data_IF_415962515021
#
_entry.id   IF_415962515021
#
_cell.length_a   1.000
_cell.length_b   1.000
_cell.length_c   1.000
_cell.angle_alpha   90.00
_cell.angle_beta   90.00
_cell.angle_gamma   90.00
#
_symmetry.space_group_name_H-M   'P 1'
#
loop_
_entity.id
_entity.type
_entity.pdbx_description
1 polymer ?
#
# COMPACT_ATOMS: atom_id res chain seq x y z
N UNK A 1 23.31 11.83 10.60
CA UNK A 1 22.60 11.30 11.45
C UNK A 1 22.47 10.08 10.34
N UNK A 2 21.45 9.31 11.05
CA UNK A 2 21.09 7.72 10.38
C UNK A 2 19.57 8.29 9.78
N UNK A 3 19.94 7.89 8.40
CA UNK A 3 18.70 7.88 7.63
C UNK A 3 17.18 7.66 8.27
N UNK A 4 16.33 8.14 7.96
CA UNK A 4 15.38 7.53 8.70
C UNK A 4 14.66 5.64 7.51
N UNK A 5 14.25 5.33 8.24
CA UNK A 5 13.63 3.90 7.15
C UNK A 5 12.39 3.58 7.12
N UNK A 6 12.03 3.22 6.10
CA UNK A 6 10.55 3.04 5.34
C UNK A 6 11.07 1.71 5.29
N UNK A 7 9.51 0.47 5.51
CA UNK A 7 8.91 -0.53 4.86
C UNK A 7 8.24 -0.45 3.97
N UNK A 8 8.45 -1.22 2.81
CA UNK A 8 7.53 -0.97 2.20
C UNK A 8 7.01 -2.18 1.48
N UNK A 9 5.72 -2.81 2.40
CA UNK A 9 4.79 -4.42 1.81
C UNK A 9 4.80 -4.63 0.24
N UNK A 10 5.16 -5.39 -0.49
CA UNK A 10 4.88 -5.31 -1.84
C UNK A 10 5.37 -4.27 -2.58
N UNK A 11 6.92 -4.34 -2.21
CA UNK A 11 7.68 -3.28 -3.12
C UNK A 11 8.35 -3.45 -4.59
N UNK A 12 8.01 -4.66 -5.19
CA UNK A 12 8.89 -5.06 -6.30
C UNK A 12 8.51 -4.58 -7.81
N UNK A 13 7.20 -3.79 -7.71
CA UNK A 13 6.33 -3.80 -8.73
C UNK A 13 5.30 -2.36 -8.92
N UNK A 14 4.95 -2.03 -9.74
CA UNK A 14 3.55 -0.88 -9.79
C UNK A 14 3.58 0.29 -8.62
N UNK A 15 2.84 0.37 -8.11
CA UNK A 15 2.84 1.39 -7.04
C UNK A 15 3.34 0.79 -5.76
N UNK A 16 3.83 -0.28 -5.28
CA UNK A 16 4.91 -0.59 -4.25
C UNK A 16 6.03 0.22 -5.11
N UNK A 17 6.96 -0.42 -5.93
CA UNK A 17 8.02 -0.41 -6.60
C UNK A 17 8.03 1.46 -6.75
N UNK A 18 7.17 1.91 -7.07
CA UNK A 18 7.34 3.64 -7.09
C UNK A 18 7.36 4.08 -5.93
N UNK A 19 6.91 3.87 -5.08
CA UNK A 19 7.03 3.91 -3.43
C UNK A 19 8.30 3.78 -2.81
N UNK A 20 8.78 2.68 -3.26
CA UNK A 20 10.73 2.17 -2.54
C UNK A 20 11.53 3.36 -3.20
N UNK A 21 11.46 3.35 -4.74
CA UNK A 21 11.63 4.78 -5.44
C UNK A 21 11.97 5.95 -4.48
N UNK A 22 10.59 6.65 -4.45
CA UNK A 22 10.43 7.60 -4.24
C UNK A 22 10.27 8.14 -2.49
N UNK A 23 10.28 7.28 -1.96
CA UNK A 23 10.97 7.37 -0.09
C UNK A 23 12.73 7.21 -0.59
N UNK A 24 13.38 6.57 -0.96
CA UNK A 24 14.75 6.47 -1.35
C UNK A 24 15.20 7.83 -1.70
N UNK A 25 14.29 8.93 -2.74
CA UNK A 25 14.47 9.63 -3.06
C UNK A 25 14.65 10.79 -2.11
N UNK A 26 13.80 10.62 -1.14
CA UNK A 26 13.27 11.24 -0.05
C UNK A 26 14.10 11.39 0.94
N UNK A 27 15.16 10.58 0.62
CA UNK A 27 16.16 10.28 1.49
C UNK A 27 15.61 9.06 2.81
N UNK A 28 14.67 8.50 2.70
CA UNK A 28 14.31 7.29 3.61
C UNK A 28 15.64 6.12 2.54
N UNK A 29 16.30 5.80 3.96
CA UNK A 29 16.45 3.79 3.66
C UNK A 29 15.28 3.02 3.58
N UNK A 30 15.50 2.01 2.71
CA UNK A 30 14.07 1.67 2.35
C UNK A 30 14.75 -0.32 2.21
N UNK A 31 13.72 -0.24 3.27
CA UNK A 31 13.30 -2.07 3.08
C UNK A 31 12.02 -2.69 2.61
N UNK A 32 11.52 -3.64 1.05
CA UNK A 32 11.06 -3.80 0.83
C UNK A 32 10.61 -5.16 0.70
N UNK A 33 9.51 -5.86 0.77
CA UNK A 33 8.77 -7.70 0.37
C UNK A 33 8.67 -7.55 -0.92
N UNK A 34 8.88 -9.03 -1.10
CA UNK A 34 8.12 -9.70 -2.16
C UNK A 34 7.63 -10.62 -1.71
N UNK A 35 7.04 -11.89 -2.64
CA UNK A 35 6.77 -13.16 -2.23
C UNK A 35 7.71 -14.13 -3.35
N UNK A 36 7.62 -13.68 -4.96
CA UNK A 36 7.80 -14.69 -6.10
C UNK A 36 8.70 -14.08 -6.94
N UNK A 37 8.75 -12.56 -6.90
CA UNK A 37 9.51 -11.43 -7.95
C UNK A 37 10.42 -11.54 -7.50
N UNK A 38 11.59 -11.64 -7.60
CA UNK A 38 12.95 -11.01 -7.43
C UNK A 38 13.28 -9.94 -7.54
N UNK A 39 13.56 -9.23 -6.61
CA UNK A 39 13.96 -7.78 -6.54
C UNK A 39 14.73 -7.33 -7.57
N UNK A 40 14.43 -6.32 -8.44
CA UNK A 40 15.10 -5.72 -9.57
C UNK A 40 15.49 -4.54 -9.07
N UNK A 41 15.32 -3.77 -7.93
CA UNK A 41 15.80 -2.81 -7.58
C UNK A 41 17.12 -2.85 -6.99
N UNK A 42 17.75 -1.76 -7.80
CA UNK A 42 19.24 -1.42 -6.67
C UNK A 42 19.48 -1.57 -5.61
N UNK A 43 20.82 -1.73 -5.09
CA UNK A 43 21.15 -1.81 -3.29
C UNK A 43 21.29 -0.75 -3.11
N UNK A 44 21.08 0.14 -3.52
CA UNK A 44 21.02 1.73 -3.23
C UNK A 44 20.32 2.60 -4.77
N UNK A 45 19.55 3.50 -4.19
CA UNK A 45 19.19 5.06 -4.61
C UNK A 45 19.62 6.12 -4.30
N UNK A 46 20.27 6.56 -4.99
CA UNK A 46 21.28 7.96 -4.56
C UNK A 46 22.13 7.48 -3.62
N UNK A 47 22.21 8.44 -2.48
CA UNK A 47 22.54 7.90 -1.03
C UNK A 47 21.80 6.73 -0.24
N UNK A 48 20.61 6.57 -0.52
CA UNK A 48 19.72 5.63 0.32
C UNK A 48 19.95 4.09 0.32
N UNK A 49 20.41 3.03 1.12
CA UNK A 49 20.26 1.90 1.14
C UNK A 49 18.55 1.56 1.19
N UNK A 50 18.84 0.18 0.02
CA UNK A 50 17.55 -0.38 -0.22
C UNK A 50 17.74 -1.67 0.26
N UNK A 51 16.67 -2.38 0.49
CA UNK A 51 17.03 -3.99 0.78
C UNK A 51 15.56 -4.91 0.59
N UNK A 52 15.45 -5.91 -0.29
CA UNK A 52 14.63 -6.93 -0.81
C UNK A 52 14.53 -7.97 0.21
N UNK A 53 13.52 -8.25 1.39
CA UNK A 53 12.69 -9.48 1.89
C UNK A 53 11.64 -10.41 1.04
N UNK A 54 12.22 -11.66 1.57
CA UNK A 54 10.79 -12.31 0.93
C UNK A 54 10.01 -12.69 2.11
N UNK A 55 8.70 -12.34 1.94
CA UNK A 55 7.49 -12.11 2.80
C UNK A 55 6.26 -12.35 2.57
N UNK A 56 5.31 -13.40 2.61
CA UNK A 56 4.11 -13.38 2.44
C UNK A 56 3.42 -12.81 3.46
N UNK A 57 2.54 -12.07 3.16
CA UNK A 57 1.69 -11.10 4.11
C UNK A 57 0.69 -12.24 4.73
N UNK A 58 0.73 -13.46 4.39
CA UNK A 58 -0.55 -14.20 4.90
C UNK A 58 0.06 -15.20 6.18
N UNK A 59 1.26 -15.04 6.30
CA UNK A 59 2.20 -15.52 7.43
C UNK A 59 2.21 -14.60 8.40
N UNK A 60 1.71 -14.73 9.36
CA UNK A 60 1.97 -13.81 10.50
C UNK A 60 3.38 -14.01 11.24
N UNK A 61 3.90 -14.92 11.22
CA UNK A 61 5.64 -14.84 11.50
C UNK A 61 6.43 -14.88 10.52
N UNK A 62 6.21 -14.38 9.06
CA UNK A 62 7.28 -13.73 8.47
C UNK A 62 7.00 -12.34 8.52
N UNK A 63 5.79 -11.85 8.41
CA UNK A 63 5.36 -10.81 8.99
C UNK A 63 6.47 -9.94 10.22
N UNK A 64 5.84 -10.45 11.32
CA UNK A 64 7.01 -10.75 12.28
C UNK A 64 8.23 -10.24 12.37
N UNK A 65 9.12 -11.61 11.71
CA UNK A 65 10.50 -11.62 11.46
C UNK A 65 10.86 -10.44 10.90
N UNK A 66 10.79 -9.58 9.57
CA UNK A 66 10.82 -9.04 8.83
C UNK A 66 10.89 -7.70 9.57
N UNK A 67 9.99 -7.43 10.58
CA UNK A 67 10.27 -6.52 11.35
C UNK A 67 11.93 -6.42 12.22
N UNK A 68 12.33 -7.32 13.02
CA UNK A 68 13.40 -7.47 13.67
C UNK A 68 13.95 -7.43 12.60
N UNK A 69 14.26 -8.24 11.03
CA UNK A 69 15.28 -8.40 10.09
C UNK A 69 15.46 -6.70 9.68
N UNK A 70 14.53 -5.61 9.68
CA UNK A 70 14.51 -4.44 9.41
C UNK A 70 15.43 -3.74 10.48
N UNK A 71 14.89 -4.23 11.57
CA UNK A 71 15.87 -3.52 13.43
C UNK A 71 17.32 -3.93 12.55
N UNK A 72 17.52 -4.69 12.52
CA UNK A 72 18.68 -5.23 12.64
C UNK A 72 19.48 -4.66 12.14
N UNK A 73 18.64 -4.69 10.29
CA UNK A 73 19.89 -4.10 9.51
C UNK A 73 19.71 -2.95 8.95
N UNK A 74 19.14 -2.38 9.58
CA UNK A 74 18.67 -0.59 9.03
C UNK A 74 18.82 0.32 11.01
N UNK A 75 19.34 -0.62 11.92
CA UNK A 75 19.78 0.01 12.86
C UNK A 75 18.65 0.73 13.84
N UNK A 76 17.56 0.10 13.26
CA UNK A 76 16.01 0.10 14.60
C UNK A 76 14.80 0.21 13.70
N UNK A 77 13.76 0.39 15.13
CA UNK A 77 12.83 0.38 14.12
C UNK A 77 12.44 1.36 12.82
N UNK A 78 10.93 0.72 11.97
CA UNK A 78 11.29 1.59 10.70
C UNK A 78 10.18 2.98 11.10
N UNK A 79 10.59 4.01 10.81
CA UNK A 79 9.66 5.41 11.21
C UNK A 79 8.62 5.64 10.23
N UNK A 80 8.40 4.52 8.97
CA UNK A 80 7.32 4.83 8.12
C UNK A 80 6.98 2.96 7.73
N UNK A 81 5.89 2.44 7.85
CA UNK A 81 5.24 1.53 7.18
C UNK A 81 4.60 1.63 6.09
N UNK A 82 4.98 0.96 4.77
CA UNK A 82 3.34 1.39 3.78
C UNK A 82 2.87 -0.26 3.43
N UNK A 83 1.57 -0.33 4.37
CA UNK A 83 0.85 -1.81 3.97
C UNK A 83 0.50 -1.02 2.06
N UNK A 84 1.15 -1.92 0.99
CA UNK A 84 0.71 -1.90 -0.48
C UNK A 84 0.51 -3.23 -0.82
N UNK A 85 0.74 -4.32 -0.15
CA UNK A 85 0.66 -5.58 -0.77
C UNK A 85 -0.77 -5.99 -0.91
N UNK A 86 -0.79 -6.55 -1.72
CA UNK A 86 -2.46 -6.75 -2.38
C UNK A 86 -3.05 -7.91 -3.29
N UNK A 87 -4.07 -8.44 -3.99
CA UNK A 87 -4.16 -8.68 -4.92
C UNK A 87 -5.64 -8.51 -5.32
N UNK A 88 -5.83 -8.22 -6.75
CA UNK A 88 -7.30 -8.44 -7.45
C UNK A 88 -7.56 -9.83 -7.97
N UNK A 89 -8.67 -9.68 -8.26
CA UNK A 89 -9.25 -11.15 -8.93
C UNK A 89 -10.04 -10.82 -9.89
N UNK A 90 -10.16 -11.59 -11.25
CA UNK A 90 -11.48 -11.25 -12.32
C UNK A 90 -12.80 -10.34 -11.66
N UNK A 91 -13.33 -9.64 -11.89
CA UNK A 91 -14.59 -9.23 -11.62
C UNK A 91 -15.77 -9.63 -12.33
N UNK A 92 -16.93 -9.42 -11.88
CA UNK A 92 -17.92 -10.60 -11.70
C UNK A 92 -19.40 -10.30 -10.92
N UNK A 93 -20.49 -10.14 -11.50
CA UNK A 93 -21.91 -9.83 -10.57
C UNK A 93 -21.69 -10.85 -9.07
N UNK A 94 -21.98 -10.25 -8.24
CA UNK A 94 -22.25 -10.70 -7.29
C UNK A 94 -22.79 -12.11 -7.03
N UNK A 95 -24.08 -12.19 -7.46
CA UNK A 95 -24.60 -13.53 -7.72
C UNK A 95 -23.92 -14.59 -8.50
N UNK A 96 -23.13 -14.17 -9.17
CA UNK A 96 -22.04 -15.72 -10.02
C UNK A 96 -20.49 -15.47 -9.47
N UNK A 97 -20.32 -14.47 -8.61
CA UNK A 97 -18.78 -14.43 -7.72
C UNK A 97 -18.61 -15.69 -7.61
N UNK A 98 -17.26 -16.49 -7.81
CA UNK A 98 -16.27 -17.57 -7.64
C UNK A 98 -16.18 -17.20 -6.25
N UNK A 99 -16.53 -18.00 -5.16
CA UNK A 99 -16.57 -18.46 -3.69
C UNK A 99 -14.61 -18.07 -3.49
N UNK A 100 -14.03 -18.89 -4.05
CA UNK A 100 -12.53 -19.32 -4.23
C UNK A 100 -12.06 -17.89 -4.16
N UNK A 101 -12.27 -16.79 -5.54
CA UNK A 101 -11.81 -15.60 -5.53
C UNK A 101 -12.06 -15.00 -4.58
N UNK A 102 -13.00 -15.01 -4.04
CA UNK A 102 -13.91 -14.65 -2.76
C UNK A 102 -12.75 -14.62 -1.60
N UNK A 103 -12.36 -16.17 -1.19
CA UNK A 103 -11.86 -16.18 -0.13
C UNK A 103 -10.10 -15.94 -0.42
N UNK A 104 -9.60 -16.15 -1.69
CA UNK A 104 -8.09 -15.58 -1.78
C UNK A 104 -8.25 -13.97 -1.42
N UNK A 105 -9.29 -12.63 -1.88
CA UNK A 105 -9.13 -11.65 -1.27
C UNK A 105 -9.35 -11.35 0.13
N UNK A 106 -10.14 -12.42 0.99
CA UNK A 106 -10.44 -12.46 2.48
C UNK A 106 -8.85 -12.27 2.84
N UNK A 107 -8.18 -13.50 2.64
CA UNK A 107 -7.17 -14.18 2.77
C UNK A 107 -5.78 -12.76 2.78
N UNK A 108 -5.75 -12.01 1.54
CA UNK A 108 -4.61 -11.11 1.28
C UNK A 108 -4.98 -10.02 1.55
N UNK A 109 -5.97 -9.57 1.07
CA UNK A 109 -6.23 -7.94 1.33
C UNK A 109 -7.07 -7.31 2.63
N UNK A 110 -7.06 -8.43 3.51
CA UNK A 110 -8.01 -8.68 4.64
C UNK A 110 -7.28 -9.01 5.87
N UNK A 111 -6.87 -10.54 5.92
CA UNK A 111 -6.10 -10.86 7.02
C UNK A 111 -4.60 -10.74 6.82
N UNK A 112 -4.29 -10.76 5.75
CA UNK A 112 -2.45 -10.62 5.09
C UNK A 112 -2.22 -8.82 5.41
N UNK A 113 -3.16 -8.05 5.48
CA UNK A 113 -3.18 -6.95 5.87
C UNK A 113 -3.59 -6.04 6.95
N UNK A 114 -4.58 -7.05 7.78
CA UNK A 114 -4.46 -7.04 9.07
C UNK A 114 -3.28 -7.39 9.73
N UNK A 115 -2.14 -8.66 9.68
CA UNK A 115 -1.18 -8.97 10.45
C UNK A 115 -0.14 -7.70 9.75
N UNK A 116 -0.06 -7.58 8.62
CA UNK A 116 0.95 -6.03 8.28
C UNK A 116 0.31 -5.08 9.32
N UNK A 117 -0.36 -4.59 9.58
CA UNK A 117 -0.95 -3.26 10.15
C UNK A 117 -0.99 -3.50 11.50
N UNK A 118 -0.68 -4.55 12.11
CA UNK A 118 -0.98 -4.93 13.81
C UNK A 118 0.74 -5.48 14.26
N UNK A 119 1.66 -5.71 13.21
CA UNK A 119 2.83 -5.55 13.08
C UNK A 119 3.25 -4.34 13.10
N UNK A 120 3.10 -3.47 12.23
CA UNK A 120 3.48 -1.87 11.62
C UNK A 120 2.65 -1.29 13.13
N UNK A 121 1.83 -1.30 14.15
CA UNK A 121 0.90 -0.92 15.35
C UNK A 121 2.23 -0.95 16.32
N UNK A 122 2.70 -2.60 16.37
CA UNK A 122 3.98 -2.81 17.26
C UNK A 122 5.16 -1.88 17.04
N UNK A 123 5.65 -2.24 15.80
CA UNK A 123 7.15 -1.68 15.93
C UNK A 123 7.48 -0.61 14.97
N UNK A 124 6.58 -0.12 14.59
CA UNK A 124 6.89 1.58 14.33
C UNK A 124 7.28 1.99 15.02
N UNK A 125 8.18 3.05 15.11
CA UNK A 125 9.13 3.62 16.02
C UNK A 125 7.56 4.88 16.17
N UNK A 126 7.82 5.66 17.90
CA UNK A 126 6.98 6.70 18.32
C UNK A 126 7.27 7.65 17.16
N UNK A 127 6.56 8.54 17.05
CA UNK A 127 6.47 9.80 16.02
C UNK A 127 6.46 9.24 14.59
N UNK A 128 6.44 8.31 13.99
CA UNK A 128 6.08 7.46 13.00
C UNK A 128 5.01 7.65 12.18
N UNK A 129 4.98 7.12 10.81
CA UNK A 129 3.71 6.81 10.60
C UNK A 129 3.36 5.35 10.34
N UNK A 130 2.16 4.81 9.53
CA UNK A 130 2.03 4.00 8.63
C UNK A 130 0.54 4.36 7.71
N UNK A 131 0.90 3.54 6.66
CA UNK A 131 -0.05 4.03 5.40
C UNK A 131 -0.71 3.20 4.53
N UNK A 132 -1.54 2.85 4.57
CA UNK A 132 -2.37 1.74 3.85
C UNK A 132 -2.57 1.98 2.56
N UNK A 133 -2.50 1.19 1.40
CA UNK A 133 -2.82 1.55 0.12
C UNK A 133 -4.33 0.53 0.29
N UNK A 134 -5.06 1.43 -0.31
CA UNK A 134 -6.86 1.08 -0.55
C UNK A 134 -7.44 1.04 -1.72
N UNK A 135 -8.43 2.06 -2.13
CA UNK A 135 -8.51 2.46 -3.56
C UNK A 135 -10.04 3.19 -3.77
N UNK A 136 -10.15 4.16 -4.75
CA UNK A 136 -11.52 4.80 -4.58
C UNK A 136 -13.02 4.66 -4.89
N UNK A 137 -12.42 2.87 -5.59
CA UNK A 137 -14.05 1.81 -5.99
C UNK A 137 -14.64 1.56 -5.02
N UNK A 138 -13.67 1.78 -3.44
CA UNK A 138 -14.54 1.97 -2.13
C UNK A 138 -15.92 2.99 -1.97
N UNK A 139 -15.72 4.05 -2.89
CA UNK A 139 -16.70 5.39 -2.74
C UNK A 139 -17.72 5.21 -4.22
N UNK A 140 -17.04 4.46 -5.30
CA UNK A 140 -17.77 4.32 -6.60
C UNK A 140 -18.25 3.16 -6.78
N UNK A 141 -19.39 2.67 -6.61
CA UNK A 141 -20.10 1.12 -6.91
C UNK A 141 -19.81 1.05 -8.54
N UNK A 142 -18.87 -0.04 -8.37
CA UNK A 142 -18.25 -0.25 -9.90
C UNK A 142 -19.14 -1.55 -10.16
N UNK A 143 -20.16 -2.04 -10.63
CA UNK A 143 -20.95 -3.47 -11.30
C UNK A 143 -19.24 -4.31 -11.12
N UNK A 144 -19.70 -5.45 -10.94
CA UNK A 144 -18.64 -6.67 -10.16
C UNK A 144 -17.31 -6.53 -9.79
N UNK A 145 -16.89 -5.39 -8.92
CA UNK A 145 -16.07 -4.26 -8.06
C UNK A 145 -16.43 -4.67 -6.54
N UNK A 146 -17.59 -5.07 -6.49
CA UNK A 146 -17.83 -5.44 -5.13
C UNK A 146 -16.91 -6.59 -3.83
N UNK A 147 -16.87 -7.69 -4.60
CA UNK A 147 -16.01 -8.36 -3.19
C UNK A 147 -14.23 -7.60 -3.47
N UNK A 148 -13.93 -7.49 -4.41
CA UNK A 148 -12.26 -6.50 -4.05
C UNK A 148 -12.26 -5.19 -3.47
N UNK A 149 -13.76 -4.40 -3.47
CA UNK A 149 -13.83 -3.26 -2.84
C UNK A 149 -14.21 -3.38 -1.58
N UNK A 150 -15.40 -4.41 -0.95
CA UNK A 150 -15.22 -4.77 0.41
C UNK A 150 -13.98 -4.73 1.26
N UNK A 151 -13.27 -5.83 0.79
CA UNK A 151 -11.78 -6.01 1.15
C UNK A 151 -11.29 -5.23 1.50
N UNK A 152 -10.78 -3.67 0.65
CA UNK A 152 -10.35 -2.59 0.07
C UNK A 152 -11.52 -1.61 1.56
N UNK A 153 -12.28 -1.82 1.69
CA UNK A 153 -13.16 -0.99 2.79
C UNK A 153 -12.65 -1.48 4.34
N UNK A 154 -12.79 -2.55 4.16
CA UNK A 154 -12.39 -3.58 5.66
C UNK A 154 -10.75 -2.89 6.14
N UNK A 155 -9.90 -2.60 5.09
CA UNK A 155 -8.94 -1.67 5.20
C UNK A 155 -8.92 -0.43 5.87
N UNK A 156 -9.67 0.08 5.32
CA UNK A 156 -9.95 1.58 5.65
C UNK A 156 -10.56 1.98 6.85
N UNK A 157 -11.99 0.99 7.64
CA UNK A 157 -12.08 0.56 8.89
C UNK A 157 -11.11 0.30 10.21
N UNK A 158 -10.09 -0.03 9.69
CA UNK A 158 -8.90 -1.23 10.64
C UNK A 158 -8.46 0.33 10.24
N UNK A 159 -7.94 1.29 9.51
CA UNK A 159 -7.17 2.51 9.53
C UNK A 159 -7.61 3.87 10.54
N UNK A 160 -8.92 3.86 10.40
CA UNK A 160 -9.22 4.18 11.40
C UNK A 160 -9.88 4.39 12.82
N UNK A 161 -9.40 2.94 13.17
CA UNK A 161 -9.75 2.74 14.64
C UNK A 161 -8.33 2.73 15.28
N UNK A 162 -7.06 1.99 14.04
CA UNK A 162 -5.69 2.43 14.52
C UNK A 162 -5.41 3.74 14.47
N UNK A 163 -5.71 4.57 14.05
CA UNK A 163 -5.42 6.22 13.86
C UNK A 163 -5.86 7.10 15.12
N UNK A 164 -6.97 5.95 15.97
CA UNK A 164 -6.98 6.66 17.55
C UNK A 164 -6.40 5.67 18.38
N UNK A 165 -6.04 4.33 18.24
CA UNK A 165 -5.19 3.78 19.16
C UNK A 165 -3.56 4.11 19.52
N UNK A 166 -3.19 4.44 18.48
CA UNK A 166 -1.61 4.90 18.07
C UNK A 166 -1.62 6.62 18.09
N UNK A 167 -2.39 7.31 18.44
CA UNK A 167 -2.44 8.89 18.56
C UNK A 167 -1.66 8.94 19.79
N UNK A 168 -1.70 8.57 21.37
CA UNK A 168 -0.62 8.83 22.14
C UNK A 168 0.58 8.55 22.24
N UNK A 169 0.98 7.44 20.89
CA UNK A 169 2.49 7.11 20.42
C UNK A 169 2.97 8.44 19.81
N UNK A 170 1.62 9.43 19.24
CA UNK A 170 2.34 10.57 17.94
C UNK A 170 2.43 10.04 16.67
N UNK A 171 1.70 8.37 16.44
CA UNK A 171 2.25 7.31 15.06
C UNK A 171 1.01 8.27 14.40
N UNK A 172 1.27 8.65 13.16
CA UNK A 172 0.21 9.05 12.06
C UNK A 172 -0.35 7.84 11.00
N UNK A 173 -1.14 7.54 10.99
CA UNK A 173 -2.22 6.59 10.43
C UNK A 173 -3.14 7.16 9.38
N UNK A 174 -2.75 7.09 7.96
CA UNK A 174 -3.64 7.06 7.08
C UNK A 174 -3.37 6.41 6.12
N UNK A 175 -4.65 6.45 5.19
CA UNK A 175 -4.52 5.73 3.61
C UNK A 175 -4.65 6.39 2.65
N UNK A 176 -4.20 5.33 1.27
CA UNK A 176 -4.02 6.15 0.54
C UNK A 176 -5.48 5.28 -1.17
N UNK A 177 -5.84 5.84 -1.56
CA UNK A 177 -6.94 5.19 -2.06
C UNK A 177 -7.09 5.88 -4.07
N UNK A 178 -6.07 5.11 -4.10
CA UNK A 178 -6.17 5.35 -5.84
C UNK A 178 -7.23 5.56 -6.81
N UNK A 179 -7.25 6.10 -7.49
CA UNK A 179 -7.85 5.45 -8.91
C UNK A 179 -7.55 4.67 -9.47
N UNK A 180 -8.04 4.42 -11.14
CA UNK A 180 -7.43 4.13 -11.82
C UNK A 180 -5.33 3.98 -12.25
N UNK A 181 -5.15 2.58 -11.77
CA UNK A 181 -3.26 3.62 -12.30
C UNK A 181 -2.94 2.27 -13.03
N UNK A 182 -1.92 3.02 -13.72
CA UNK A 182 -0.98 2.10 -14.97
C UNK A 182 -0.14 0.94 -14.49
N UNK A 183 -0.61 -0.05 -14.02
CA UNK A 183 0.28 -1.00 -13.49
C UNK A 183 -0.18 -2.53 -14.09
N UNK A 184 0.93 -3.63 -13.80
CA UNK A 184 0.54 -5.15 -14.20
C UNK A 184 -0.66 -5.54 -13.73
N UNK A 185 -1.28 -4.92 -12.43
CA UNK A 185 -2.42 -5.34 -11.57
C UNK A 185 -3.56 -4.99 -12.07
N UNK A 186 -3.22 -3.68 -12.82
CA UNK A 186 -4.75 -3.20 -13.67
C UNK A 186 -4.88 -3.55 -14.93
N UNK A 187 -3.72 -3.73 -15.58
CA UNK A 187 -3.68 -4.32 -16.68
C UNK A 187 -4.40 -5.74 -17.00
N UNK A 188 -4.16 -6.51 -15.84
CA UNK A 188 -4.26 -8.11 -15.98
C UNK A 188 -5.38 -8.22 -16.40
N UNK A 189 -5.99 -8.56 -17.62
CA UNK A 189 -7.16 -8.93 -17.96
C UNK A 189 -8.05 -8.25 -18.59
N UNK A 190 -7.44 -6.90 -18.70
CA UNK A 190 -8.33 -6.25 -19.45
C UNK A 190 -7.43 -5.54 -20.89
N UNK A 191 -8.59 -5.44 -21.66
CA UNK A 191 -8.30 -4.84 -23.60
C UNK A 191 -8.06 -3.39 -23.57
N UNK A 192 -7.79 -2.94 -24.37
CA UNK A 192 -7.45 -1.05 -24.51
C UNK A 192 -8.88 -0.58 -24.53
N UNK A 193 -10.24 -1.56 -24.74
CA UNK A 193 -11.09 -0.41 -24.47
C UNK A 193 -11.73 -0.77 -23.15
N UNK A 194 -11.62 -1.76 -22.28
CA UNK A 194 -11.74 -2.07 -20.77
C UNK A 194 -10.58 -0.48 -19.96
N UNK A 195 -9.33 -0.47 -20.83
CA UNK A 195 -8.42 0.69 -20.07
C UNK A 195 -9.19 1.91 -20.18
N UNK A 196 -9.73 2.12 -21.62
CA UNK A 196 -10.09 3.29 -22.05
C UNK A 196 -11.42 3.70 -21.04
N UNK A 197 -12.30 2.87 -20.60
CA UNK A 197 -13.66 2.72 -20.01
C UNK A 197 -12.69 3.88 -18.73
N UNK A 198 -11.63 2.77 -18.02
CA UNK A 198 -11.53 3.19 -17.02
C UNK A 198 -10.84 4.31 -16.53
N UNK A 199 -10.15 5.16 -17.79
CA UNK A 199 -9.53 6.73 -18.01
C UNK A 199 -10.62 7.35 -18.21
N UNK A 200 -12.08 7.28 -18.55
CA UNK A 200 -13.16 7.83 -18.46
C UNK A 200 -13.62 8.29 -17.46
N UNK A 201 -13.39 7.29 -16.80
CA UNK A 201 -14.05 7.78 -15.02
C UNK A 201 -12.96 9.11 -14.63
N UNK A 202 -12.20 9.68 -14.52
CA UNK A 202 -11.46 10.41 -14.30
C UNK A 202 -11.91 11.71 -14.91
N UNK A 203 -12.15 12.74 -14.41
CA UNK A 203 -12.18 14.28 -15.76
C UNK A 203 -11.53 14.69 -16.43
N UNK A 204 -9.88 13.68 -15.91
CA UNK A 204 -8.79 14.05 -17.02
C UNK A 204 -8.54 12.84 -17.86
N UNK A 205 -9.47 12.77 -18.26
CA UNK A 205 -9.49 11.15 -18.96
C UNK A 205 -8.47 10.50 -19.51
N UNK A 206 -7.62 9.99 -18.24
CA UNK A 206 -6.83 9.10 -18.28
C UNK A 206 -6.46 8.26 -17.37
N UNK A 207 -5.92 7.02 -17.19
CA UNK A 207 -5.26 6.31 -15.81
C UNK A 207 -4.24 7.43 -15.28
N UNK A 208 -3.93 7.07 -13.70
CA UNK A 208 -2.97 7.95 -13.05
C UNK A 208 -1.64 7.07 -13.70
N UNK A 209 -0.97 6.98 -12.53
CA UNK A 209 0.97 6.53 -13.48
C UNK A 209 1.41 6.42 -11.63
N UNK A 210 1.83 4.73 -11.26
CA UNK A 210 2.20 4.77 -9.91
C UNK A 210 3.26 5.99 -9.20
N UNK A 211 4.15 6.71 -10.28
CA UNK A 211 4.66 8.10 -9.26
C UNK A 211 3.77 8.91 -8.69
N UNK A 212 2.78 8.85 -9.45
CA UNK A 212 1.66 9.92 -8.95
C UNK A 212 0.91 9.58 -7.74
N UNK A 213 1.01 8.16 -6.94
CA UNK A 213 0.56 7.73 -5.94
C UNK A 213 1.62 8.14 -4.94
N UNK A 214 2.69 7.71 -5.44
CA UNK A 214 4.08 7.36 -5.05
C UNK A 214 4.48 8.58 -4.32
N UNK A 215 4.40 10.22 -4.85
CA UNK A 215 4.41 11.45 -4.48
C UNK A 215 3.32 11.51 -3.08
N UNK A 216 2.05 11.14 -2.90
CA UNK A 216 1.12 11.36 -1.85
C UNK A 216 1.42 10.63 -0.42
N UNK A 217 1.89 8.78 -0.90
CA UNK A 217 2.49 8.54 0.00
C UNK A 217 4.24 9.12 0.50
N UNK A 218 5.06 9.62 -0.20
CA UNK A 218 5.77 10.32 0.38
C UNK A 218 5.87 11.52 0.85
N UNK A 219 4.41 12.13 0.32
CA UNK A 219 4.11 13.50 1.45
C UNK A 219 3.71 13.43 2.85
N UNK A 220 2.94 12.11 2.57
CA UNK A 220 2.56 11.52 4.11
C UNK A 220 3.09 11.19 5.09
N UNK A 221 4.34 10.53 4.60
CA UNK A 221 5.73 10.18 5.19
C UNK A 221 6.37 11.12 5.90
N UNK A 222 6.56 12.23 5.36
CA UNK A 222 7.04 13.64 5.60
C UNK A 222 6.32 14.24 7.00
N UNK A 223 7.10 15.08 7.53
CA UNK A 223 6.92 16.15 8.65
C UNK A 223 5.91 17.54 8.06
N UNK A 224 6.12 17.01 6.50
CA UNK A 224 4.94 18.18 5.59
C UNK A 224 3.55 17.80 6.20
N UNK A 225 3.23 16.21 6.60
CA UNK A 225 1.88 16.46 6.63
C UNK A 225 1.49 15.65 8.09
N UNK A 226 2.25 16.55 9.17
CA UNK A 226 2.46 16.71 10.46
C UNK A 226 0.83 16.43 11.40
N UNK A 227 -0.15 17.14 10.13
CA UNK A 227 -1.52 17.62 10.96
C UNK A 227 -2.64 16.15 9.98
N UNK A 228 -2.19 15.47 9.41
CA UNK A 228 -3.04 14.31 8.53
C UNK A 228 -2.67 13.08 9.10
N UNK A 229 -3.71 12.91 9.64
CA UNK A 229 -3.93 11.35 10.38
C UNK A 229 -5.24 11.39 10.60
N UNK A 230 -5.66 9.53 10.32
CA UNK A 230 -7.13 9.35 9.95
C UNK A 230 -7.61 9.60 8.78
N UNK A 231 -6.60 10.03 8.03
CA UNK A 231 -7.70 10.50 6.49
C UNK A 231 -7.45 9.56 5.42
N UNK A 232 -7.92 9.19 4.52
CA UNK A 232 -7.98 8.60 3.11
C UNK A 232 -7.91 9.40 2.16
N UNK A 233 -6.69 9.85 2.01
CA UNK A 233 -6.43 10.62 0.61
C UNK A 233 -6.69 9.44 -0.83
N UNK A 234 -7.35 10.53 -1.67
CA UNK A 234 -7.68 9.69 -2.77
C UNK A 234 -7.04 10.27 -4.22
N UNK A 235 -5.88 10.38 -4.73
CA UNK A 235 -5.42 10.62 -6.12
C UNK A 235 -6.12 9.61 -7.02
N UNK A 236 -6.97 10.39 -7.65
CA UNK A 236 -7.91 9.53 -8.60
C UNK A 236 -7.91 10.36 -9.75
N UNK A 237 -7.58 11.90 -9.60
CA UNK A 237 -8.02 12.54 -10.70
C UNK A 237 -9.43 13.02 -10.69
N UNK A 238 -9.96 12.96 -10.41
CA UNK A 238 -11.28 13.63 -9.52
C UNK A 238 -12.76 12.47 -10.08
N UNK A 239 -12.31 11.71 -10.17
CA UNK A 239 -12.90 10.75 -9.81
C UNK A 239 -14.23 10.10 -8.68
N UNK A 240 -14.35 10.73 -8.14
CA UNK A 240 -14.60 10.56 -6.76
C UNK A 240 -14.45 12.18 -5.77
#
# INVERSE_FOLDING_TARGET
MSNRTALVFGGTRGIGAACVQKLAESGYDVAYTYVTSAPNLPAKIGSSKTKGYAVDICQPAQVAQVFADVARDFGGAPHCVVANAGINVPPGPLAQFDPENFRKLVEVNIVGAFHVLSAAARNVRDGGNIIALTTSMVRVAVPGGGPYTASKAAVESLLRSMSKELAPRKVRVNGVAPGPVDTDLFRAGKNEEAVARSAAMSPFNRVGQPEEVAEVVSFLASDKASWVHGQIIQPNGGMV
#
